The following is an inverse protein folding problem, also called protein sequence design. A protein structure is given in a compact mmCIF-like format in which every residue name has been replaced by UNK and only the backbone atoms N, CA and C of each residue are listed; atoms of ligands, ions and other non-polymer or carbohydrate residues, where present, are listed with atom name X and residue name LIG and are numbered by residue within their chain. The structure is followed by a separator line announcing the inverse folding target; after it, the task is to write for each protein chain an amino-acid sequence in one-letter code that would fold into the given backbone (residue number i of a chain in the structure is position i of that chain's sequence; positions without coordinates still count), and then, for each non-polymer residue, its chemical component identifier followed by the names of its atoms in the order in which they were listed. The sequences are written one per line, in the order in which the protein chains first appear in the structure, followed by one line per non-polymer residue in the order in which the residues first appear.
data_IF_302855055986
#
_entry.id   IF_302855055986
#
_cell.length_a   1.000
_cell.length_b   1.000
_cell.length_c   1.000
_cell.angle_alpha   90.00
_cell.angle_beta   90.00
_cell.angle_gamma   90.00
#
_symmetry.space_group_name_H-M   'P 1'
#
loop_
_entity.id
_entity.type
_entity.pdbx_description
1 polymer ?
#
# COMPACT_ATOMS: atom_id res chain seq x y z
N UNK A 1 -7.35 7.15 8.19
CA UNK A 1 -6.72 6.40 8.48
C UNK A 1 -5.38 5.55 7.99
N UNK A 2 -5.09 6.39 6.47
CA UNK A 2 -3.95 6.65 6.03
C UNK A 2 -2.61 7.82 6.54
N UNK A 3 -3.23 8.29 7.03
CA UNK A 3 -2.04 9.26 7.30
C UNK A 3 -1.65 8.71 9.09
N UNK A 4 -2.15 7.78 9.82
CA UNK A 4 -1.41 7.71 11.10
C UNK A 4 -0.01 6.74 10.70
N UNK A 5 -0.36 5.59 9.88
CA UNK A 5 -0.12 4.88 9.04
C UNK A 5 1.02 5.52 8.60
N UNK A 6 1.44 6.52 7.61
CA UNK A 6 2.29 7.68 7.38
C UNK A 6 3.27 7.70 7.92
N UNK A 7 2.43 8.72 9.38
CA UNK A 7 3.34 8.81 10.73
C UNK A 7 4.03 8.30 11.07
N UNK A 8 3.49 6.56 11.38
CA UNK A 8 4.51 5.61 11.91
C UNK A 8 6.32 4.86 10.95
N UNK A 9 5.52 5.34 9.71
CA UNK A 9 6.59 5.11 8.76
C UNK A 9 7.76 6.47 8.47
N UNK A 10 7.22 7.35 8.88
CA UNK A 10 8.03 8.26 9.20
C UNK A 10 9.23 8.20 10.52
N UNK A 11 8.71 7.77 11.49
CA UNK A 11 9.28 7.32 12.64
C UNK A 11 10.37 6.32 12.52
N UNK A 12 10.32 5.15 11.08
CA UNK A 12 11.28 4.41 11.07
C UNK A 12 12.62 4.60 10.82
N UNK A 13 13.59 3.88 11.26
CA UNK A 13 15.06 4.34 10.93
C UNK A 13 15.29 4.24 9.27
N UNK A 14 16.31 4.93 8.49
CA UNK A 14 16.87 4.65 7.31
C UNK A 14 16.69 3.36 7.18
N UNK A 15 17.17 2.50 7.88
CA UNK A 15 17.72 1.05 7.34
C UNK A 15 16.65 0.47 7.29
N UNK A 16 15.64 0.36 7.93
CA UNK A 16 13.94 -0.34 7.79
C UNK A 16 13.13 0.57 6.61
N UNK A 17 13.34 1.49 6.31
CA UNK A 17 12.51 2.77 5.27
C UNK A 17 12.69 2.38 3.84
N UNK A 18 14.26 2.34 3.84
CA UNK A 18 14.76 1.81 2.34
C UNK A 18 14.65 0.62 1.76
N UNK A 19 14.51 -0.36 2.22
CA UNK A 19 14.09 -1.33 1.80
C UNK A 19 12.36 -1.79 1.10
N UNK A 20 11.92 -0.86 2.31
CA UNK A 20 10.09 -1.12 2.32
C UNK A 20 9.43 0.01 0.72
N UNK A 21 10.45 1.36 0.62
CA UNK A 21 10.56 2.87 -0.04
C UNK A 21 10.90 1.80 -1.15
N UNK A 22 12.28 1.36 -1.48
CA UNK A 22 12.68 0.23 -2.84
C UNK A 22 11.75 -0.29 -3.52
N UNK A 23 10.99 -1.63 -2.55
CA UNK A 23 10.45 -2.40 -3.14
C UNK A 23 8.70 -1.49 -3.41
N UNK A 24 8.38 -1.01 -2.86
CA UNK A 24 7.20 0.04 -3.24
C UNK A 24 7.27 1.06 -4.35
N UNK A 25 8.86 1.36 -4.97
CA UNK A 25 9.26 2.24 -5.86
C UNK A 25 9.41 1.15 -7.11
N UNK A 26 10.07 0.17 -7.01
CA UNK A 26 10.66 -0.88 -8.01
C UNK A 26 9.71 -0.68 -9.30
N UNK A 27 10.47 -0.21 -10.41
CA UNK A 27 9.71 -0.16 -11.78
C UNK A 27 9.33 -1.68 -12.46
N UNK A 28 8.06 -1.75 -12.81
CA UNK A 28 7.69 -3.04 -13.30
C UNK A 28 7.07 -3.85 -12.19
N UNK A 29 6.82 -3.76 -10.65
CA UNK A 29 6.26 -4.27 -9.76
C UNK A 29 4.60 -3.68 -9.98
N UNK A 30 3.44 -4.07 -10.25
CA UNK A 30 2.21 -3.90 -10.58
C UNK A 30 1.72 -3.63 -9.42
N UNK A 31 1.48 -2.25 -8.61
CA UNK A 31 -0.03 -2.22 -7.84
C UNK A 31 -0.46 -2.47 -7.77
N UNK A 32 -1.81 -3.21 -7.10
CA UNK A 32 -3.32 -3.44 -7.45
C UNK A 32 -4.01 -2.38 -5.91
N UNK A 33 -4.54 -1.52 -5.91
CA UNK A 33 -4.94 -0.47 -5.38
C UNK A 33 -7.08 -1.11 -5.03
N UNK A 34 -7.51 -1.82 -3.87
CA UNK A 34 -8.62 -1.70 -3.89
C UNK A 34 -9.57 -0.47 -3.53
N UNK A 35 -10.51 -0.35 -4.12
CA UNK A 35 -11.36 0.48 -4.28
C UNK A 35 -13.11 0.55 -3.55
N UNK A 36 -13.24 -0.54 -2.77
CA UNK A 36 -13.91 -1.42 -2.28
C UNK A 36 -15.82 -0.47 -2.27
N UNK A 37 -16.39 -1.05 -2.42
CA UNK A 37 -18.14 -0.29 -2.21
C UNK A 37 -18.47 -0.04 -0.85
N UNK A 38 -18.95 0.77 -0.72
CA UNK A 38 -19.98 1.67 0.70
C UNK A 38 -20.39 0.26 1.91
N UNK A 39 -20.25 -1.21 1.61
CA UNK A 39 -20.55 -2.07 2.58
C UNK A 39 -19.39 -2.88 2.97
N UNK A 40 -19.51 -3.78 4.34
CA UNK A 40 -18.69 -4.89 3.78
C UNK A 40 -18.82 -5.89 3.35
N UNK A 41 -18.29 -6.45 2.26
CA UNK A 41 -18.32 -6.75 0.96
C UNK A 41 -17.00 -7.61 0.95
N UNK A 42 -17.45 -9.44 0.50
CA UNK A 42 -16.12 -10.34 0.65
C UNK A 42 -15.16 -9.76 -0.18
N UNK A 43 -13.91 -9.52 -0.47
CA UNK A 43 -13.09 -8.76 -1.33
C UNK A 43 -12.92 -9.96 -2.05
N UNK A 44 -12.40 -9.56 -3.54
CA UNK A 44 -11.91 -10.70 -4.53
C UNK A 44 -10.80 -9.79 -5.16
N UNK A 45 -10.49 -11.42 -5.81
CA UNK A 45 -8.95 -10.45 -6.84
C UNK A 45 -9.21 -9.43 -7.41
N UNK A 46 -10.48 -9.65 -8.18
CA UNK A 46 -10.90 -9.14 -9.67
C UNK A 46 -11.27 -7.50 -8.64
N UNK A 47 -11.31 -7.82 -7.31
CA UNK A 47 -11.83 -6.02 -7.49
C UNK A 47 -10.67 -4.87 -6.91
N UNK A 48 -9.29 -5.19 -7.25
CA UNK A 48 -8.37 -4.43 -7.28
C UNK A 48 -7.73 -4.28 -8.54
N UNK A 49 -7.57 -2.73 -8.83
CA UNK A 49 -7.00 -2.16 -10.03
C UNK A 49 -5.45 -1.60 -9.95
N UNK A 50 -4.87 -1.90 -10.93
CA UNK A 50 -3.35 -1.38 -11.13
C UNK A 50 -3.25 0.61 -10.87
N UNK A 51 -2.51 0.35 -9.89
CA UNK A 51 -2.18 2.08 -9.50
C UNK A 51 -1.47 3.02 -11.09
#
# INVERSE_FOLDING_TARGET
MFSAVKDEIEHWSLDVRNPVKEFLGHPGTEWLKYSGGERPTKIRLGDFKPV
#
